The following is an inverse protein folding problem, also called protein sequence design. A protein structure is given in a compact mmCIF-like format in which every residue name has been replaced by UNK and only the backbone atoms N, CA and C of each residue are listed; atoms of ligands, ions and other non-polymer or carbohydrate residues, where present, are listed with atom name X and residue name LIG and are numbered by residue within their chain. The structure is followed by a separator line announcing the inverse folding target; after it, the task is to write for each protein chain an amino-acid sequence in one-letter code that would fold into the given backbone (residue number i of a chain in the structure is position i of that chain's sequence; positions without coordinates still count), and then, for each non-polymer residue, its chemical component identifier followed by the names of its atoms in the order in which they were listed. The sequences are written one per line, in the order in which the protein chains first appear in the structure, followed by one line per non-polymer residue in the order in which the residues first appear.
data_IF_507405002249
#
_entry.id   IF_507405002249
#
_cell.length_a   1.000
_cell.length_b   1.000
_cell.length_c   1.000
_cell.angle_alpha   90.00
_cell.angle_beta   90.00
_cell.angle_gamma   90.00
#
_symmetry.space_group_name_H-M   'P 1'
#
loop_
_entity.id
_entity.type
_entity.pdbx_description
1 polymer ?
#
# COMPACT_ATOMS: atom_id res chain seq x y z
N UNK A 1 -13.98 -38.68 23.58
CA UNK A 1 -12.92 -37.75 23.39
C UNK A 1 -13.35 -36.76 22.18
N UNK A 2 -13.49 -35.39 22.74
CA UNK A 2 -13.54 -34.70 21.47
C UNK A 2 -12.32 -34.63 20.54
N UNK A 3 -12.71 -35.18 19.23
CA UNK A 3 -11.30 -34.66 18.37
C UNK A 3 -12.10 -32.80 17.83
N UNK A 4 -12.15 -32.01 18.22
CA UNK A 4 -12.16 -30.20 17.25
C UNK A 4 -11.55 -30.86 16.11
N UNK A 5 -12.60 -30.72 15.45
CA UNK A 5 -12.54 -30.10 13.77
C UNK A 5 -12.24 -29.23 13.51
N UNK A 6 -10.89 -28.51 13.00
CA UNK A 6 -10.45 -27.21 12.62
C UNK A 6 -11.50 -26.79 11.52
N UNK A 7 -11.91 -25.18 12.06
CA UNK A 7 -13.40 -24.81 11.36
C UNK A 7 -12.53 -23.21 11.22
N UNK A 8 -11.17 -23.26 11.20
CA UNK A 8 -10.40 -22.03 10.38
C UNK A 8 -10.56 -21.59 9.03
N UNK A 9 -10.89 -22.37 8.06
CA UNK A 9 -10.83 -22.43 6.38
C UNK A 9 -11.91 -22.08 5.79
N UNK A 10 -13.17 -21.08 6.42
CA UNK A 10 -13.85 -20.87 5.75
C UNK A 10 -13.84 -19.39 5.45
N UNK A 11 -13.63 -18.44 6.45
CA UNK A 11 -13.18 -17.31 6.55
C UNK A 11 -12.64 -16.42 5.00
N UNK A 12 -11.81 -16.91 4.10
CA UNK A 12 -10.80 -16.32 2.55
C UNK A 12 -11.46 -16.82 1.76
N UNK A 13 -13.13 -17.58 1.79
CA UNK A 13 -13.49 -17.26 0.16
C UNK A 13 -13.72 -15.92 -0.34
N UNK A 14 -12.74 -15.26 -0.22
CA UNK A 14 -13.22 -14.48 -0.67
C UNK A 14 -13.67 -14.05 -2.13
N UNK A 15 -14.40 -13.48 -2.75
CA UNK A 15 -14.57 -13.43 -4.06
C UNK A 15 -12.96 -12.77 -4.91
N UNK A 16 -12.77 -13.23 -6.08
CA UNK A 16 -11.18 -13.16 -7.00
C UNK A 16 -11.36 -11.74 -6.92
N UNK A 17 -10.35 -10.93 -6.27
CA UNK A 17 -9.82 -9.85 -6.63
C UNK A 17 -10.21 -9.24 -8.07
N UNK A 18 -11.22 -8.34 -8.23
CA UNK A 18 -11.70 -7.54 -9.28
C UNK A 18 -10.43 -6.70 -9.33
N UNK A 19 -9.67 -6.82 -9.84
CA UNK A 19 -8.60 -5.51 -10.31
C UNK A 19 -9.10 -4.53 -11.35
N UNK A 20 -9.28 -3.14 -11.18
CA UNK A 20 -10.24 -2.62 -11.80
C UNK A 20 -8.86 -2.11 -13.15
N UNK A 21 -9.10 -2.46 -14.20
CA UNK A 21 -7.98 -2.67 -15.15
C UNK A 21 -6.96 -1.05 -15.80
N UNK A 22 -7.74 -0.40 -14.94
CA UNK A 22 -7.22 1.21 -15.64
C UNK A 22 -7.74 2.32 -14.41
N UNK A 23 -6.38 2.61 -13.48
CA UNK A 23 -6.36 3.22 -12.90
C UNK A 23 -5.01 4.20 -13.42
N UNK A 24 -6.02 5.11 -14.69
CA UNK A 24 -5.75 6.13 -15.14
C UNK A 24 -4.85 7.26 -14.57
N UNK A 25 -5.26 7.88 -13.37
CA UNK A 25 -4.64 8.99 -12.54
C UNK A 25 -5.22 8.21 -10.86
N UNK A 26 -4.35 8.82 -10.01
CA UNK A 26 -4.31 8.43 -8.61
C UNK A 26 -5.43 9.59 -7.96
N UNK A 27 -6.06 9.45 -7.02
CA UNK A 27 -7.25 10.14 -6.41
C UNK A 27 -6.44 11.55 -5.79
N UNK A 28 -7.38 12.64 -5.40
CA UNK A 28 -6.75 13.59 -5.03
C UNK A 28 -6.12 13.45 -3.89
N UNK A 29 -5.02 14.26 -3.41
CA UNK A 29 -4.42 13.99 -1.78
C UNK A 29 -5.67 13.85 -0.55
N UNK A 30 -7.04 14.48 -0.38
CA UNK A 30 -8.31 14.65 0.60
C UNK A 30 -8.86 13.31 0.16
N UNK A 31 -9.10 12.84 -0.88
CA UNK A 31 -9.57 11.37 -1.50
C UNK A 31 -8.76 9.91 -0.85
N UNK A 32 -7.33 10.15 -1.26
CA UNK A 32 -6.26 9.24 -1.06
C UNK A 32 -6.11 8.59 -0.21
N UNK A 33 -6.04 7.51 0.23
CA UNK A 33 -5.87 7.04 1.76
C UNK A 33 -7.10 7.55 2.93
N UNK A 34 -8.10 8.25 2.48
CA UNK A 34 -8.78 9.26 3.07
C UNK A 34 -8.11 9.78 4.19
N UNK A 35 -7.62 10.74 3.06
CA UNK A 35 -6.82 11.84 3.65
C UNK A 35 -5.27 11.85 4.00
N UNK A 36 -4.80 10.56 4.15
CA UNK A 36 -3.60 10.46 4.74
C UNK A 36 -2.63 10.02 3.11
N UNK A 37 -2.46 10.89 2.81
CA UNK A 37 -1.45 9.70 1.06
C UNK A 37 -0.74 9.34 1.75
N UNK A 38 0.58 10.13 2.30
CA UNK A 38 1.84 9.75 2.66
C UNK A 38 1.63 8.29 3.33
N UNK A 39 0.76 7.80 3.73
CA UNK A 39 1.01 6.61 4.53
C UNK A 39 0.85 5.72 3.64
N UNK A 40 0.15 5.52 2.89
CA UNK A 40 -0.14 4.90 1.57
C UNK A 40 1.17 4.32 0.88
N UNK A 41 2.08 5.66 0.22
CA UNK A 41 3.31 5.72 -0.05
C UNK A 41 4.32 5.03 1.11
N UNK A 42 4.02 5.41 2.16
CA UNK A 42 4.93 4.56 3.38
C UNK A 42 4.59 2.55 3.19
N UNK A 43 3.46 2.20 3.19
CA UNK A 43 2.85 1.39 3.18
C UNK A 43 3.64 0.43 2.04
N UNK A 44 3.63 0.97 1.19
CA UNK A 44 4.18 0.96 -0.63
C UNK A 44 5.54 0.66 -0.27
N UNK A 45 6.62 1.44 -0.19
CA UNK A 45 7.70 1.69 -0.04
C UNK A 45 8.35 0.56 1.24
N UNK A 46 7.41 -0.10 2.03
CA UNK A 46 7.65 -1.07 2.71
C UNK A 46 7.68 -2.33 1.92
N UNK A 47 6.35 -2.45 1.45
CA UNK A 47 5.93 -3.73 0.66
C UNK A 47 7.31 -4.00 -0.18
N UNK A 48 7.25 -2.72 -1.35
CA UNK A 48 8.54 -3.10 -2.12
C UNK A 48 10.34 -3.37 -1.34
N UNK A 49 9.90 -2.79 -0.22
CA UNK A 49 11.72 -3.32 -0.13
C UNK A 49 11.57 -4.68 0.42
N UNK A 50 10.64 -5.77 0.93
CA UNK A 50 10.86 -6.93 1.07
C UNK A 50 9.63 -8.18 0.32
N UNK A 51 9.10 -7.13 -1.19
CA UNK A 51 8.90 -8.05 -2.06
C UNK A 51 9.34 -9.37 -2.33
N UNK A 52 10.64 -9.58 -2.81
CA UNK A 52 11.06 -11.01 -2.62
C UNK A 52 11.20 -11.65 -1.60
N UNK A 53 11.23 -11.55 -0.30
CA UNK A 53 11.12 -12.04 0.67
C UNK A 53 9.66 -12.69 1.29
N UNK A 54 8.83 -12.00 0.51
CA UNK A 54 6.90 -11.66 0.86
C UNK A 54 6.90 -12.89 -0.06
N UNK A 55 7.23 -12.72 -1.16
CA UNK A 55 6.72 -13.56 -2.79
C UNK A 55 7.35 -14.85 -2.22
N UNK A 56 8.55 -14.99 -1.34
CA UNK A 56 9.14 -16.73 -1.08
C UNK A 56 8.85 -17.37 0.56
N UNK A 57 8.28 -16.37 1.53
CA UNK A 57 8.14 -17.00 2.62
C UNK A 57 6.66 -16.99 3.15
N UNK A 58 5.39 -16.11 2.46
CA UNK A 58 4.26 -15.72 2.79
C UNK A 58 3.67 -16.65 1.89
N UNK A 59 3.00 -17.72 2.53
CA UNK A 59 1.97 -18.63 1.56
C UNK A 59 0.37 -18.43 2.34
N UNK A 60 -0.11 -17.74 3.29
CA UNK A 60 -1.18 -17.02 3.68
C UNK A 60 -1.16 -15.94 3.90
N UNK A 61 -2.21 -15.07 3.85
CA UNK A 61 -2.30 -13.83 4.14
C UNK A 61 -2.35 -13.38 5.21
N UNK A 62 -2.86 -13.87 6.30
CA UNK A 62 -1.99 -13.95 7.75
C UNK A 62 -0.93 -14.10 8.00
N UNK A 63 0.24 -14.57 7.67
CA UNK A 63 1.48 -14.20 7.21
C UNK A 63 2.02 -13.22 7.36
N UNK A 64 1.55 -12.47 6.49
CA UNK A 64 1.79 -11.17 6.01
C UNK A 64 2.16 -10.43 7.14
N UNK A 65 1.17 -10.42 8.07
CA UNK A 65 1.17 -9.48 9.50
C UNK A 65 2.59 -10.32 10.25
N UNK A 66 2.66 -11.71 10.25
CA UNK A 66 3.76 -12.05 11.13
C UNK A 66 4.96 -11.98 10.60
N UNK A 67 4.98 -11.55 8.96
CA UNK A 67 6.64 -11.60 8.70
C UNK A 67 6.63 -9.75 8.69
N UNK A 68 6.02 -9.51 9.08
CA UNK A 68 6.34 -7.32 9.09
C UNK A 68 6.25 -7.24 10.66
N UNK A 69 5.89 -7.87 11.58
CA UNK A 69 6.07 -8.11 12.93
C UNK A 69 7.41 -8.57 13.40
N UNK A 70 7.93 -9.90 12.68
CA UNK A 70 9.24 -9.83 13.20
C UNK A 70 10.49 -9.15 12.87
N UNK A 71 10.37 -8.03 11.56
CA UNK A 71 10.82 -7.44 11.14
C UNK A 71 11.33 -6.08 11.88
N UNK A 72 10.91 -5.97 12.93
CA UNK A 72 10.63 -4.56 13.90
C UNK A 72 11.93 -4.00 14.17
N UNK A 73 12.99 -4.73 13.82
CA UNK A 73 14.30 -3.90 14.18
C UNK A 73 15.18 -4.05 13.10
N UNK A 74 14.70 -4.36 12.13
CA UNK A 74 15.33 -5.02 10.69
C UNK A 74 15.22 -3.93 9.24
N UNK A 75 14.10 -3.08 9.54
CA UNK A 75 13.87 -1.66 8.50
C UNK A 75 14.95 -1.25 8.70
N UNK A 76 15.32 -0.76 7.00
CA UNK A 76 16.07 0.58 7.11
C UNK A 76 15.50 1.72 7.04
N UNK A 77 14.86 2.32 8.01
CA UNK A 77 14.02 3.73 7.69
C UNK A 77 14.15 4.27 7.58
N UNK A 78 15.42 4.31 7.34
CA UNK A 78 15.97 5.89 6.51
C UNK A 78 15.43 5.63 4.81
N UNK A 79 16.38 4.08 4.06
CA UNK A 79 15.97 3.82 2.93
C UNK A 79 14.07 3.91 2.19
N UNK A 80 13.51 2.92 3.42
CA UNK A 80 11.78 3.21 3.34
C UNK A 80 11.42 5.07 3.23
N UNK A 81 11.85 5.39 4.24
CA UNK A 81 10.99 6.52 4.36
C UNK A 81 11.74 7.65 3.12
N UNK A 82 12.82 7.58 2.89
CA UNK A 82 13.09 8.40 1.36
C UNK A 82 12.87 8.17 0.75
N UNK A 83 12.64 6.52 0.12
CA UNK A 83 11.44 5.94 -1.11
C UNK A 83 10.24 6.62 -0.95
N UNK A 84 9.73 6.43 0.51
CA UNK A 84 8.04 7.07 0.21
C UNK A 84 8.29 8.58 -0.28
N UNK A 85 9.22 9.26 0.73
CA UNK A 85 9.09 10.44 0.52
C UNK A 85 8.93 11.08 -1.16
N UNK A 86 10.05 10.44 -2.06
CA UNK A 86 10.09 10.89 -3.85
C UNK A 86 8.90 10.00 -4.33
N UNK A 87 8.15 9.34 -3.73
CA UNK A 87 6.83 8.81 -4.28
C UNK A 87 5.85 9.37 -4.37
N UNK A 88 5.85 10.18 -3.08
CA UNK A 88 5.03 11.05 -2.23
C UNK A 88 5.06 12.71 -3.49
N UNK A 89 5.95 12.84 -3.91
CA UNK A 89 6.92 14.05 -3.85
C UNK A 89 6.53 14.18 -5.45
N UNK A 90 6.58 13.08 -6.00
CA UNK A 90 5.99 12.76 -7.34
C UNK A 90 4.67 12.61 -7.72
N UNK A 91 4.06 12.16 -6.83
CA UNK A 91 2.48 12.42 -6.96
C UNK A 91 1.84 13.72 -6.49
N UNK A 92 2.58 14.68 -5.65
CA UNK A 92 1.66 15.90 -5.28
C UNK A 92 2.38 17.04 -6.62
N UNK A 93 3.25 16.32 -7.38
CA UNK A 93 3.19 17.33 -8.85
C UNK A 93 2.55 16.78 -9.81
N UNK A 94 2.35 15.80 -9.73
CA UNK A 94 1.32 14.97 -10.86
C UNK A 94 -0.26 15.37 -10.52
N UNK A 95 -0.52 15.81 -9.01
CA UNK A 95 -1.89 16.64 -8.44
C UNK A 95 -1.80 18.17 -9.08
N UNK A 96 -0.34 18.86 -8.57
CA UNK A 96 -0.45 20.07 -9.37
C UNK A 96 -0.81 20.77 -10.40
N UNK A 97 0.28 19.71 -11.43
CA UNK A 97 -0.15 19.42 -12.80
C UNK A 97 -1.42 19.28 -13.03
N UNK A 98 -2.37 18.33 -12.51
CA UNK A 98 -3.51 18.23 -12.80
C UNK A 98 -4.48 19.46 -12.38
N UNK A 99 -4.34 19.63 -11.00
CA UNK A 99 -5.10 21.30 -10.37
C UNK A 99 -4.79 22.89 -12.14
N UNK A 100 -3.81 22.72 -12.37
CA UNK A 100 -3.43 23.54 -13.16
C UNK A 100 -4.18 23.42 -14.88
N UNK A 101 -4.05 22.07 -15.18
CA UNK A 101 -5.00 21.92 -16.22
C UNK A 101 -6.68 21.63 -16.16
N UNK A 102 -7.09 21.88 -15.13
CA UNK A 102 -8.43 21.96 -14.85
C UNK A 102 -9.13 23.43 -14.72
N UNK A 103 -8.29 24.32 -13.64
CA UNK A 103 -8.48 25.36 -13.05
C UNK A 103 -7.22 26.12 -13.91
N UNK A 104 -6.98 27.00 -15.31
CA UNK A 104 -5.59 27.39 -15.36
C UNK A 104 -6.11 29.34 -14.53
N UNK A 105 -7.01 29.63 -14.70
CA UNK A 105 -7.46 30.84 -13.98
C UNK A 105 -7.15 30.97 -12.51
N UNK A 106 -6.90 30.00 -11.76
CA UNK A 106 -6.71 30.40 -10.33
C UNK A 106 -5.21 29.78 -9.83
N UNK A 107 -4.11 30.34 -11.28
CA UNK A 107 -2.78 30.35 -10.88
C UNK A 107 -2.29 31.68 -10.47
N UNK A 108 -1.94 32.35 -9.29
CA UNK A 108 -1.69 33.26 -8.78
C UNK A 108 -0.58 33.55 -9.67
#
# INVERSE_FOLDING_TARGET
MQTGKRRDSEMYDSDPVQMKDCVVELPPPDQLGAGHPFLLFLCFSLLKEYKDELMRTVQDPTDVIHFYQSMKKRHDAIKILNRARRLFDRYMRDQDIRIKRLFPEVSF
#
